data_IF_723100012286
#
_entry.id   IF_723100012286
#
_cell.length_a   1.000
_cell.length_b   1.000
_cell.length_c   1.000
_cell.angle_alpha   90.00
_cell.angle_beta   90.00
_cell.angle_gamma   90.00
#
_symmetry.space_group_name_H-M   'P 1'
#
loop_
_entity.id
_entity.type
_entity.pdbx_description
1 polymer ?
#
# COMPACT_ATOMS: atom_id res chain seq x y z
N UNK A 1 -3.53 -14.48 7.93
CA UNK A 1 -3.12 -14.76 6.39
C UNK A 1 -1.63 -14.84 6.17
N UNK A 2 -1.63 -15.34 5.25
CA UNK A 2 -0.34 -15.34 4.99
C UNK A 2 0.37 -15.55 3.85
N UNK A 3 1.52 -15.25 2.79
CA UNK A 3 1.74 -14.98 1.24
C UNK A 3 2.34 -16.69 1.33
N UNK A 4 0.96 -16.89 0.19
CA UNK A 4 1.20 -18.62 0.22
C UNK A 4 2.18 -18.43 -1.37
N UNK A 5 2.02 -17.29 -2.33
CA UNK A 5 2.87 -17.86 -3.42
C UNK A 5 3.05 -16.06 -3.94
N UNK A 6 4.14 -15.78 -4.61
CA UNK A 6 4.68 -14.67 -5.45
C UNK A 6 5.29 -14.70 -6.71
N UNK A 7 4.73 -14.35 -7.51
CA UNK A 7 4.46 -14.43 -9.33
C UNK A 7 5.21 -13.31 -9.87
N UNK A 8 6.26 -13.50 -10.46
CA UNK A 8 6.99 -12.59 -10.85
C UNK A 8 7.39 -12.51 -12.43
N UNK A 9 7.03 -11.32 -13.10
CA UNK A 9 7.58 -11.79 -14.71
C UNK A 9 8.37 -10.01 -14.60
N UNK A 10 9.28 -10.22 -15.57
CA UNK A 10 10.08 -9.47 -15.85
C UNK A 10 10.12 -8.22 -15.39
N UNK A 11 10.64 -8.24 -13.95
CA UNK A 11 10.77 -7.25 -12.78
C UNK A 11 12.05 -6.91 -12.37
N UNK A 12 12.77 -6.26 -12.57
CA UNK A 12 14.19 -6.18 -11.98
C UNK A 12 15.09 -7.02 -12.58
N UNK A 13 15.68 -8.06 -11.77
CA UNK A 13 16.92 -9.32 -12.12
C UNK A 13 16.06 -10.08 -12.73
N UNK A 14 14.26 -10.16 -12.35
CA UNK A 14 13.70 -11.67 -12.85
C UNK A 14 13.46 -11.24 -14.52
N UNK A 15 14.00 -11.75 -15.59
CA UNK A 15 13.71 -11.69 -17.03
C UNK A 15 12.45 -12.41 -17.52
N UNK A 16 12.34 -13.78 -16.88
CA UNK A 16 11.20 -14.37 -16.76
C UNK A 16 10.25 -14.49 -16.03
N UNK A 17 9.15 -15.29 -16.03
CA UNK A 17 8.49 -15.68 -15.15
C UNK A 17 8.99 -16.30 -14.16
N UNK A 18 8.80 -16.32 -13.00
CA UNK A 18 9.30 -17.24 -11.52
C UNK A 18 8.05 -16.91 -10.68
N UNK A 19 7.39 -18.27 -10.41
CA UNK A 19 6.51 -18.70 -8.91
C UNK A 19 7.43 -18.98 -8.06
N UNK A 20 7.23 -18.16 -7.04
CA UNK A 20 7.56 -18.57 -5.39
C UNK A 20 6.54 -19.34 -4.72
N UNK A 21 6.32 -20.16 -4.57
CA UNK A 21 5.45 -20.61 -3.73
C UNK A 21 6.37 -20.25 -2.13
N UNK A 22 5.27 -19.80 -0.97
CA UNK A 22 5.76 -19.62 0.53
C UNK A 22 4.82 -20.52 1.18
N UNK A 23 5.68 -21.99 2.02
CA UNK A 23 4.90 -22.65 3.07
C UNK A 23 4.73 -21.68 4.34
N UNK A 24 3.33 -22.23 4.90
CA UNK A 24 2.77 -21.57 6.22
C UNK A 24 3.88 -22.07 7.23
N UNK A 25 4.21 -20.80 7.82
CA UNK A 25 5.15 -20.53 9.22
C UNK A 25 6.54 -19.67 8.38
N UNK A 26 7.49 -20.14 9.10
CA UNK A 26 8.58 -19.77 8.70
C UNK A 26 9.73 -19.79 7.30
N UNK A 27 9.67 -19.08 7.04
CA UNK A 27 10.22 -19.27 5.07
C UNK A 27 11.76 -18.46 5.44
N UNK A 28 12.90 -19.10 4.73
CA UNK A 28 14.11 -18.48 4.45
C UNK A 28 14.25 -17.85 3.30
N UNK A 29 14.99 -16.91 2.81
CA UNK A 29 15.44 -16.44 1.55
C UNK A 29 17.08 -16.70 1.35
N UNK A 30 17.93 -17.67 0.98
CA UNK A 30 19.11 -17.38 0.80
C UNK A 30 20.05 -17.58 -0.48
N UNK A 31 20.88 -17.31 -0.76
CA UNK A 31 21.74 -17.15 -1.97
C UNK A 31 22.98 -16.19 -1.74
N UNK A 32 24.02 -15.94 -2.54
CA UNK A 32 25.05 -15.27 -2.52
C UNK A 32 24.59 -14.03 -3.24
N UNK A 33 25.25 -12.90 -3.01
CA UNK A 33 24.98 -11.26 -2.77
C UNK A 33 24.73 -11.18 -4.53
N UNK A 34 23.94 -10.41 -4.83
CA UNK A 34 23.62 -10.02 -6.02
C UNK A 34 22.48 -10.68 -7.25
N UNK A 35 22.08 -11.90 -6.70
CA UNK A 35 21.45 -13.26 -6.70
C UNK A 35 19.49 -12.99 -6.81
N UNK A 36 19.14 -11.83 -6.49
CA UNK A 36 17.97 -11.01 -6.71
C UNK A 36 17.03 -11.44 -5.05
N UNK A 37 18.12 -12.00 -3.92
CA UNK A 37 17.17 -12.36 -2.86
C UNK A 37 16.11 -10.67 -2.54
N UNK A 38 17.01 -9.69 -2.69
CA UNK A 38 15.91 -8.39 -2.01
C UNK A 38 15.24 -7.71 -3.16
N UNK A 39 15.06 -8.54 -4.00
CA UNK A 39 14.20 -7.80 -5.26
C UNK A 39 13.05 -9.03 -4.94
N UNK A 40 12.70 -9.87 -4.52
CA UNK A 40 11.76 -10.39 -3.96
C UNK A 40 11.04 -9.91 -3.18
N UNK A 41 11.62 -9.33 -1.87
CA UNK A 41 10.80 -8.38 -1.18
C UNK A 41 10.27 -7.15 -1.84
N UNK A 42 11.11 -6.81 -2.99
CA UNK A 42 10.90 -5.33 -3.57
C UNK A 42 10.01 -5.55 -4.57
N UNK A 43 9.38 -6.81 -5.01
CA UNK A 43 8.13 -7.55 -5.60
C UNK A 43 7.21 -7.41 -5.49
N UNK A 44 6.91 -8.23 -3.88
CA UNK A 44 5.90 -7.97 -2.71
C UNK A 44 5.54 -6.54 -2.70
N UNK A 45 6.46 -5.26 -2.18
CA UNK A 45 6.25 -4.22 -2.01
C UNK A 45 5.87 -3.82 -3.25
N UNK A 46 6.05 -3.86 -3.98
CA UNK A 46 5.64 -3.33 -5.26
C UNK A 46 4.22 -3.68 -5.82
N UNK A 47 3.96 -4.82 -5.63
CA UNK A 47 2.75 -5.46 -6.14
C UNK A 47 1.56 -4.87 -5.15
N UNK A 48 1.39 -5.08 -3.67
CA UNK A 48 0.76 -3.97 -2.94
C UNK A 48 0.61 -2.57 -2.70
N UNK A 49 1.57 -2.11 -3.78
CA UNK A 49 1.53 -0.60 -3.88
C UNK A 49 2.09 0.31 -2.02
N UNK A 50 2.61 -0.47 -1.36
CA UNK A 50 2.59 -0.38 -0.26
C UNK A 50 4.85 0.61 -0.62
N UNK A 51 4.88 0.45 -1.32
CA UNK A 51 6.41 1.17 -1.13
C UNK A 51 6.30 2.35 -2.81
N UNK A 52 7.37 3.28 -2.65
CA UNK A 52 7.52 4.36 -3.04
C UNK A 52 8.94 4.12 -4.34
N UNK A 53 8.82 4.42 -5.59
CA UNK A 53 9.30 3.91 -6.07
C UNK A 53 11.09 4.17 -5.46
N UNK A 54 11.24 4.95 -4.92
CA UNK A 54 12.64 5.62 -3.97
C UNK A 54 13.00 4.42 -3.31
N UNK A 55 11.81 3.28 -2.30
CA UNK A 55 11.77 2.52 -1.32
C UNK A 55 12.75 0.99 -1.90
N UNK A 56 11.88 1.73 -3.03
CA UNK A 56 12.48 -0.12 -4.20
C UNK A 56 13.50 0.29 -4.50
N UNK A 57 14.50 1.05 -4.63
CA UNK A 57 16.04 1.46 -5.06
C UNK A 57 15.85 1.58 -6.52
N UNK A 58 14.95 2.35 -6.83
CA UNK A 58 14.59 2.91 -8.28
C UNK A 58 14.42 3.71 -8.11
N UNK A 59 15.31 5.28 -8.69
CA UNK A 59 15.11 6.18 -9.10
C UNK A 59 13.61 6.77 -10.00
N UNK A 60 13.63 5.90 -11.01
CA UNK A 60 11.98 5.60 -11.73
C UNK A 60 11.25 4.39 -11.62
N UNK A 61 10.71 4.39 -12.00
CA UNK A 61 9.52 3.53 -11.91
C UNK A 61 9.87 2.55 -13.56
N UNK A 62 10.43 3.09 -14.20
CA UNK A 62 10.90 2.46 -15.20
C UNK A 62 12.09 1.58 -15.24
N UNK A 63 12.57 1.64 -14.02
CA UNK A 63 13.84 0.70 -13.34
C UNK A 63 13.34 -0.30 -13.06
N UNK A 64 12.06 -0.95 -12.53
CA UNK A 64 11.51 -1.51 -12.25
C UNK A 64 11.32 -2.72 -13.37
N UNK A 65 11.24 -2.39 -14.50
CA UNK A 65 11.42 -3.73 -15.58
C UNK A 65 12.63 -3.68 -16.18
N UNK A 66 12.82 -5.55 -16.18
CA UNK A 66 13.96 -5.39 -16.24
C UNK A 66 14.68 -5.45 -17.18
N UNK A 67 15.63 -5.01 -17.66
CA UNK A 67 16.67 -4.88 -18.71
C UNK A 67 17.32 -5.86 -19.53
N UNK A 68 16.84 -6.91 -18.70
CA UNK A 68 17.31 -8.43 -20.00
C UNK A 68 16.79 -8.67 -20.68
N UNK A 69 14.87 -8.36 -21.06
CA UNK A 69 14.65 -8.42 -22.01
C UNK A 69 13.78 -7.10 -22.61
N UNK A 70 13.64 -7.32 -23.90
CA UNK A 70 12.84 -6.09 -25.07
C UNK A 70 11.55 -5.71 -24.67
N UNK A 71 10.84 -6.40 -23.25
CA UNK A 71 9.57 -6.67 -23.47
C UNK A 71 9.45 -4.88 -22.09
N UNK A 72 8.35 -4.09 -22.41
CA UNK A 72 7.91 -3.05 -21.97
C UNK A 72 7.25 -3.03 -20.61
N UNK A 73 6.69 -4.12 -20.35
CA UNK A 73 5.88 -4.05 -19.29
C UNK A 73 6.43 -5.24 -18.55
N UNK A 74 6.03 -5.16 -16.57
CA UNK A 74 6.61 -6.06 -15.99
C UNK A 74 5.01 -6.39 -15.13
N UNK A 75 4.69 -7.50 -14.28
CA UNK A 75 3.99 -7.78 -13.57
C UNK A 75 4.44 -8.49 -12.16
N UNK A 76 3.66 -8.14 -11.38
CA UNK A 76 3.82 -9.43 -10.03
C UNK A 76 2.66 -9.26 -9.47
N UNK A 77 2.73 -10.70 -9.26
CA UNK A 77 1.29 -11.04 -8.39
C UNK A 77 1.33 -11.74 -7.14
N UNK A 78 0.65 -11.11 -6.21
CA UNK A 78 0.88 -11.91 -4.37
C UNK A 78 -0.06 -12.28 -4.29
N UNK A 79 -0.50 -13.60 -3.90
CA UNK A 79 -1.22 -14.84 -3.93
C UNK A 79 -1.70 -15.00 -1.81
N UNK A 80 -2.34 -14.50 -1.48
CA UNK A 80 -2.85 -14.50 0.47
C UNK A 80 -3.39 -15.73 0.34
N UNK A 81 -3.46 -16.73 1.41
CA UNK A 81 -4.36 -17.61 1.96
C UNK A 81 -4.48 -17.23 3.70
N UNK A 82 -5.23 -18.31 3.62
CA UNK A 82 -6.20 -17.78 5.43
C UNK A 82 -5.02 -18.88 5.44
N UNK A 83 -4.88 -18.61 7.41
CA UNK A 83 -4.35 -19.41 8.48
C UNK A 83 -5.20 -20.54 8.62
N UNK A 84 -6.78 -20.15 9.02
CA UNK A 84 -7.49 -21.18 9.49
C UNK A 84 -8.74 -21.74 8.61
N UNK A 85 -8.41 -21.44 7.15
CA UNK A 85 -9.51 -21.88 6.38
C UNK A 85 -10.98 -21.18 6.12
N UNK A 86 -11.25 -20.19 7.59
CA UNK A 86 -12.35 -19.85 7.42
C UNK A 86 -12.46 -18.68 6.00
N UNK A 87 -11.93 -17.97 5.65
CA UNK A 87 -11.55 -16.97 4.31
C UNK A 87 -10.81 -17.49 3.91
N UNK A 88 -11.73 -16.81 2.13
CA UNK A 88 -10.60 -17.60 1.03
C UNK A 88 -9.74 -16.64 0.58
N UNK A 89 -9.06 -17.36 -0.61
CA UNK A 89 -7.51 -16.74 -0.55
C UNK A 89 -7.98 -16.00 -1.69
N UNK A 90 -7.18 -14.60 -1.84
CA UNK A 90 -7.36 -13.91 -2.75
C UNK A 90 -5.85 -13.04 -3.11
N UNK A 91 -5.90 -12.32 -4.24
CA UNK A 91 -4.62 -12.24 -5.29
C UNK A 91 -4.30 -10.99 -5.31
N UNK A 92 -3.89 -10.33 -5.26
CA UNK A 92 -2.88 -8.70 -5.72
C UNK A 92 -2.23 -8.75 -6.69
N UNK A 93 -2.27 -8.16 -7.48
CA UNK A 93 -1.27 -7.75 -8.67
C UNK A 93 -1.17 -6.74 -9.33
N UNK A 94 0.16 -6.09 -9.79
CA UNK A 94 0.21 -5.01 -10.32
C UNK A 94 0.87 -4.93 -11.03
N UNK A 95 0.44 -4.59 -12.17
CA UNK A 95 1.19 -4.44 -14.09
C UNK A 95 1.60 -3.07 -13.46
N UNK A 96 2.95 -3.05 -14.56
CA UNK A 96 3.53 -1.85 -14.92
C UNK A 96 3.93 -1.84 -16.69
N UNK A 97 3.36 -0.87 -17.42
CA UNK A 97 3.47 -0.89 -18.98
C UNK A 97 4.52 0.45 -19.43
N UNK A 98 5.24 0.74 -19.98
CA UNK A 98 5.95 1.79 -20.58
C UNK A 98 5.09 2.50 -21.82
N UNK A 99 4.85 3.14 -21.50
CA UNK A 99 4.18 4.08 -22.65
C UNK A 99 5.17 4.92 -23.73
N UNK A 100 4.28 5.53 -24.52
CA UNK A 100 5.22 6.94 -25.29
C UNK A 100 5.37 7.83 -24.47
N UNK A 101 4.36 8.62 -23.77
CA UNK A 101 3.93 9.33 -22.63
C UNK A 101 4.68 9.33 -21.15
N UNK A 102 5.43 7.89 -21.12
CA UNK A 102 5.59 7.34 -19.49
C UNK A 102 5.11 6.04 -19.13
N UNK A 103 4.65 5.78 -18.03
CA UNK A 103 4.48 4.42 -17.60
C UNK A 103 2.91 4.28 -17.08
N UNK A 104 2.24 3.51 -16.97
CA UNK A 104 1.07 3.58 -16.45
C UNK A 104 1.10 2.40 -15.77
N UNK A 105 0.20 2.40 -14.76
CA UNK A 105 -0.14 1.44 -13.16
C UNK A 105 -1.34 0.83 -13.22
N UNK A 106 -1.36 -0.67 -13.49
CA UNK A 106 -2.80 -0.65 -13.05
C UNK A 106 -2.51 -2.00 -12.00
N UNK A 107 -3.82 -2.07 -10.97
CA UNK A 107 -3.77 -2.63 -10.05
C UNK A 107 -4.97 -4.11 -10.36
N UNK A 108 -4.84 -4.77 -9.94
CA UNK A 108 -5.65 -6.39 -10.04
C UNK A 108 -5.84 -6.93 -8.53
N UNK A 109 -7.09 -7.13 -8.21
CA UNK A 109 -7.70 -7.72 -7.28
C UNK A 109 -8.49 -9.22 -7.67
N UNK A 110 -7.79 -9.95 -7.30
CA UNK A 110 -8.70 -11.61 -8.26
C UNK A 110 -8.94 -11.43 -9.61
N UNK A 111 -7.60 -10.88 -10.36
CA UNK A 111 -7.67 -10.63 -11.98
C UNK A 111 -9.03 -9.48 -12.27
N UNK A 112 -9.48 -9.05 -11.61
CA UNK A 112 -10.21 -7.83 -11.50
C UNK A 112 -9.34 -6.25 -11.70
N UNK A 113 -9.95 -5.42 -12.60
CA UNK A 113 -9.06 -4.00 -12.33
C UNK A 113 -9.75 -3.57 -11.48
N UNK A 114 -8.56 -2.83 -10.29
CA UNK A 114 -8.81 -2.04 -9.00
C UNK A 114 -7.87 -0.74 -8.97
N UNK A 115 -8.61 0.12 -8.30
CA UNK A 115 -7.67 1.44 -7.92
C UNK A 115 -6.94 0.84 -7.26
N UNK A 116 -5.71 1.57 -6.21
CA UNK A 116 -5.33 1.93 -4.96
C UNK A 116 -5.23 1.49 -3.83
N UNK A 117 -6.82 2.31 -3.51
CA UNK A 117 -7.68 2.48 -2.34
C UNK A 117 -8.36 1.43 -2.39
N UNK A 118 -8.82 0.34 -3.20
CA UNK A 118 -9.77 -0.92 -2.73
C UNK A 118 -8.55 -1.78 -2.81
N UNK A 119 -7.14 -1.41 -3.68
CA UNK A 119 -6.27 -2.85 -2.56
C UNK A 119 -5.67 -2.45 -1.15
N UNK A 120 -5.96 -0.79 -1.04
CA UNK A 120 -5.51 -0.55 0.40
C UNK A 120 -6.33 -1.04 1.67
N UNK A 121 -7.68 -0.30 1.21
CA UNK A 121 -8.70 -0.74 1.97
C UNK A 121 -9.29 -2.58 2.34
N UNK A 122 -8.75 -3.48 1.49
CA UNK A 122 -8.71 -5.10 1.46
C UNK A 122 -7.30 -5.50 2.81
N UNK A 123 -5.87 -4.92 2.12
CA UNK A 123 -5.07 -4.71 3.23
C UNK A 123 -4.91 -4.45 4.82
N UNK A 124 -6.02 -3.45 4.72
CA UNK A 124 -5.97 -3.16 5.76
C UNK A 124 -6.91 -3.85 6.78
N UNK A 125 -7.71 -4.61 6.16
CA UNK A 125 -8.26 -5.56 7.40
C UNK A 125 -7.56 -7.00 7.88
N UNK A 126 -6.19 -6.88 6.85
CA UNK A 126 -5.16 -7.87 7.43
C UNK A 126 -4.00 -6.94 8.51
N UNK A 127 -4.34 -5.58 8.76
CA UNK A 127 -3.30 -4.72 9.03
C UNK A 127 -2.12 -4.57 8.80
N UNK A 128 -2.43 -4.94 7.37
CA UNK A 128 -0.94 -4.57 6.30
C UNK A 128 -1.36 -3.47 5.89
N UNK A 129 -0.75 -2.45 6.33
CA UNK A 129 -0.11 -1.04 5.77
C UNK A 129 0.80 -0.16 5.10
N UNK A 130 0.91 0.59 4.56
CA UNK A 130 2.31 0.84 4.48
C UNK A 130 3.17 1.57 5.48
N UNK A 131 2.78 1.89 6.29
CA UNK A 131 3.61 2.16 7.51
C UNK A 131 3.36 1.15 8.24
N UNK A 132 2.65 -0.01 8.55
CA UNK A 132 2.85 -1.47 9.42
C UNK A 132 4.46 -1.78 9.37
N UNK A 133 4.37 -2.48 10.48
CA UNK A 133 5.87 -2.87 10.85
C UNK A 133 5.93 -4.67 10.29
N UNK A 134 4.96 -4.31 9.30
CA UNK A 134 5.05 -6.18 8.89
C UNK A 134 5.92 -6.49 7.59
N UNK A 135 6.78 -5.34 7.32
CA UNK A 135 7.23 -5.39 6.68
C UNK A 135 8.77 -4.73 6.93
N UNK A 136 9.70 -5.13 7.25
CA UNK A 136 11.23 -4.34 7.66
C UNK A 136 12.00 -4.56 6.69
N UNK A 137 12.74 -3.51 6.51
CA UNK A 137 13.45 -3.53 5.33
C UNK A 137 15.05 -3.24 5.75
N UNK A 138 16.09 -3.11 4.94
CA UNK A 138 17.88 -3.36 5.49
C UNK A 138 17.68 -1.85 5.71
N UNK A 139 18.37 -1.98 7.39
CA UNK A 139 18.21 -1.01 8.24
C UNK A 139 17.18 -0.09 9.37
N UNK A 140 15.81 -0.69 8.67
CA UNK A 140 14.62 -0.18 9.72
C UNK A 140 14.98 -0.73 11.08
N UNK A 141 15.35 -1.82 11.34
CA UNK A 141 15.51 -1.99 12.91
C UNK A 141 16.24 -0.83 14.00
N UNK A 142 17.44 -0.26 13.06
CA UNK A 142 17.93 1.12 13.73
C UNK A 142 16.80 2.23 13.94
N UNK A 143 15.78 2.24 12.55
CA UNK A 143 15.24 3.47 12.94
C UNK A 143 14.30 3.67 13.63
N UNK A 144 14.26 2.17 14.37
CA UNK A 144 12.78 2.21 16.18
C UNK A 144 13.67 2.82 17.05
N UNK A 145 15.19 2.54 16.99
CA UNK A 145 15.75 3.00 18.01
C UNK A 145 16.24 4.81 18.17
N UNK A 146 16.17 4.95 16.87
CA UNK A 146 17.19 6.31 16.43
C UNK A 146 15.69 7.44 16.26
N UNK A 147 14.18 7.20 16.41
CA UNK A 147 12.75 7.16 16.48
C UNK A 147 13.10 8.50 17.19
N UNK A 148 12.17 9.59 17.24
CA UNK A 148 11.85 10.40 18.57
C UNK A 148 10.80 9.95 18.75
N UNK A 149 11.00 10.44 20.65
CA UNK A 149 9.59 9.95 21.59
C UNK A 149 7.97 10.51 20.64
N UNK A 150 7.79 10.83 19.69
CA UNK A 150 6.70 11.15 19.08
C UNK A 150 6.53 10.47 18.41
N UNK A 151 7.53 10.39 17.49
CA UNK A 151 7.18 8.83 16.62
C UNK A 151 6.96 7.68 16.84
N UNK A 152 8.28 7.37 18.26
CA UNK A 152 7.98 5.96 18.76
C UNK A 152 6.65 5.88 19.54
N UNK A 153 6.05 6.76 19.72
CA UNK A 153 4.57 6.62 20.48
C UNK A 153 3.54 6.48 19.07
N UNK A 154 3.39 7.47 18.05
CA UNK A 154 2.50 6.65 17.03
C UNK A 154 2.97 5.37 16.44
N UNK A 155 4.44 4.57 16.25
CA UNK A 155 4.44 3.32 16.62
C UNK A 155 3.48 2.69 17.58
N UNK A 156 3.57 2.97 18.58
CA UNK A 156 2.83 2.35 19.66
C UNK A 156 1.32 2.33 18.98
N UNK A 157 0.97 3.31 18.93
CA UNK A 157 -0.83 3.50 18.80
C UNK A 157 -1.11 3.08 17.66
N UNK A 158 -0.21 2.59 16.69
CA UNK A 158 -0.36 1.75 15.54
C UNK A 158 -0.77 0.10 15.92
N UNK A 159 0.50 0.04 16.56
CA UNK A 159 0.32 -1.42 16.79
C UNK A 159 -0.85 -1.83 17.86
N UNK A 160 -1.33 -0.93 18.43
CA UNK A 160 -2.47 -1.00 19.26
C UNK A 160 -3.91 -1.13 18.79
N UNK A 161 -3.62 -0.24 17.96
CA UNK A 161 -4.83 0.13 16.86
C UNK A 161 -5.16 0.84 17.13
N UNK A 162 -5.01 2.36 17.45
CA UNK A 162 -5.49 2.88 18.17
C UNK A 162 -5.71 4.29 17.04
N UNK A 163 -4.48 4.11 16.16
CA UNK A 163 -4.62 5.23 15.01
C UNK A 163 -5.59 5.12 14.10
N UNK A 164 -6.37 3.93 14.12
CA UNK A 164 -7.99 3.95 13.24
C UNK A 164 -9.12 4.93 14.31
N UNK A 165 -8.90 4.77 15.39
CA UNK A 165 -9.91 5.57 15.78
C UNK A 165 -9.66 7.48 16.00
N UNK A 166 -8.12 7.82 16.11
CA UNK A 166 -7.77 8.94 15.93
C UNK A 166 -7.98 9.56 14.16
N UNK A 167 -8.22 8.70 13.48
CA UNK A 167 -8.32 9.16 12.44
C UNK A 167 -9.73 9.04 12.14
N UNK A 168 -10.60 8.55 12.72
CA UNK A 168 -12.29 8.75 12.94
C UNK A 168 -12.24 9.90 13.49
N UNK A 169 -11.57 10.27 14.46
CA UNK A 169 -11.65 11.40 15.31
C UNK A 169 -11.84 12.76 14.94
N UNK A 170 -10.73 12.41 14.06
CA UNK A 170 -10.19 13.58 12.91
C UNK A 170 -11.30 13.88 11.88
N UNK A 171 -11.88 12.80 11.24
CA UNK A 171 -12.61 12.98 10.51
C UNK A 171 -14.16 13.49 10.81
N UNK A 172 -14.53 13.14 11.98
CA UNK A 172 -15.67 13.56 12.44
C UNK A 172 -15.58 15.03 13.05
N UNK A 173 -14.17 15.80 13.12
CA UNK A 173 -14.08 17.11 13.42
C UNK A 173 -14.22 18.17 12.28
N UNK A 174 -13.54 17.21 10.92
CA UNK A 174 -13.70 17.80 9.89
C UNK A 174 -15.33 18.29 8.79
N UNK A 175 -15.71 16.94 9.35
CA UNK A 175 -17.44 16.91 8.73
C UNK A 175 -17.81 18.12 9.62
N UNK A 176 -17.98 17.68 11.07
CA UNK A 176 -18.68 18.95 12.52
C UNK A 176 -17.76 20.35 11.59
N UNK A 177 -16.95 20.74 11.26
CA UNK A 177 -16.73 21.88 10.84
C UNK A 177 -17.31 22.58 9.52
N UNK A 178 -17.27 21.58 8.82
CA UNK A 178 -18.03 21.89 7.48
C UNK A 178 -19.35 22.01 7.44
N UNK A 179 -20.68 21.27 8.80
CA UNK A 179 -21.50 21.57 9.10
C UNK A 179 -22.07 23.05 9.81
N UNK A 180 -20.88 23.14 10.75
CA UNK A 180 -20.75 24.71 11.60
C UNK A 180 -21.04 25.73 10.42
N UNK A 181 -20.01 25.23 9.62
CA UNK A 181 -19.94 26.63 8.83
C UNK A 181 -21.20 26.61 7.31
N UNK A 182 -22.28 25.15 6.92
CA UNK A 182 -23.08 25.58 6.34
C UNK A 182 -24.46 26.18 7.41
N UNK A 183 -24.21 25.92 8.82
CA UNK A 183 -25.44 26.48 9.88
C UNK A 183 -25.25 27.88 9.50
N UNK A 184 -23.97 28.30 10.28
CA UNK A 184 -24.01 30.27 10.18
C UNK A 184 -24.14 30.73 8.74
N UNK A 185 -24.12 30.05 7.71
CA UNK A 185 -24.10 30.40 6.45
C UNK A 185 -25.62 30.67 5.73
N UNK A 186 -26.64 29.51 6.62
CA UNK A 186 -28.14 29.69 6.84
C UNK A 186 -28.91 30.40 7.87
N UNK A 187 -27.99 30.90 8.88
CA UNK A 187 -28.27 32.07 9.89
C UNK A 187 -28.33 33.24 9.44
N UNK A 188 -27.20 33.45 8.63
CA UNK A 188 -26.90 35.18 7.89
C UNK A 188 -28.11 35.04 6.53
N UNK A 189 -28.21 34.18 5.81
CA UNK A 189 -29.46 33.71 5.13
C UNK A 189 -30.58 34.38 5.26
N UNK A 190 -31.02 33.51 6.26
CA UNK A 190 -32.23 34.05 7.27
C UNK A 190 -31.93 35.26 7.65
N UNK A 191 -31.34 35.55 8.42
CA UNK A 191 -31.69 37.43 9.14
C UNK A 191 -31.91 38.21 7.87
N UNK A 192 -30.82 37.75 6.55
CA UNK A 192 -31.04 38.95 5.51
C UNK A 192 -32.38 38.72 5.18
N UNK A 193 -33.25 37.90 5.00
CA UNK A 193 -34.17 37.47 4.22
C UNK A 193 -35.83 38.19 5.13
N UNK A 194 -35.14 37.61 6.85
CA UNK A 194 -36.09 38.93 8.16
C UNK A 194 -36.00 40.06 7.73
N UNK A 195 -34.83 40.55 8.24
CA UNK A 195 -34.69 42.38 7.56
C UNK A 195 -35.20 42.82 6.16
N UNK A 196 -35.26 41.79 5.54
CA UNK A 196 -36.05 42.02 4.15
C UNK A 196 -37.70 41.91 4.16
N UNK A 197 -37.69 41.35 4.93
CA UNK A 197 -39.71 41.43 5.10
C UNK A 197 -40.37 42.50 6.06
N UNK A 198 -39.40 42.94 6.63
CA UNK A 198 -39.38 44.21 7.65
C UNK A 198 -39.91 45.08 6.88
N UNK A 199 -38.88 45.58 6.21
CA UNK A 199 -38.89 46.98 5.45
C UNK A 199 -39.73 46.85 4.35
#
# INVERSE_FOLDING_TARGET
MYIKEVEIDNFKSFANKLTIPFLKGFTTISGPNGSGKSNIIDSVLFALGLSTSRTLRAEKISQLISTHTRRNEAIVKVTFAPENGEEKEFSVARKIKKSSQGYNSIYYLNDKIVTLTDVHTILEKYNITPNSYNVIMQNDVMSITNCSDVERRKIIDEIAGVADFDRRIEQAQNELGTVESRVQNSLLILSEVETRLET
#
